data_IF_364135864994
#
_entry.id   IF_364135864994
#
_cell.length_a   1.000
_cell.length_b   1.000
_cell.length_c   1.000
_cell.angle_alpha   90.00
_cell.angle_beta   90.00
_cell.angle_gamma   90.00
#
_symmetry.space_group_name_H-M   'P 1'
#
loop_
_entity.id
_entity.type
_entity.pdbx_description
1 polymer ?
#
# COMPACT_ATOMS: atom_id res chain seq x y z
N UNK A 1 -15.78 -59.21 -34.53
CA UNK A 1 -16.63 -58.38 -33.36
C UNK A 1 -15.66 -57.17 -32.62
N UNK A 2 -15.62 -55.97 -33.12
CA UNK A 2 -14.24 -55.35 -32.72
C UNK A 2 -15.01 -54.36 -31.04
N UNK A 3 -14.66 -54.53 -29.88
CA UNK A 3 -14.85 -53.58 -28.84
C UNK A 3 -13.93 -52.50 -28.94
N UNK A 4 -14.56 -51.15 -29.34
CA UNK A 4 -14.10 -50.00 -29.03
C UNK A 4 -14.48 -49.43 -27.32
N UNK A 5 -13.21 -49.57 -26.83
CA UNK A 5 -12.78 -48.92 -25.55
C UNK A 5 -12.82 -47.01 -25.66
N UNK A 6 -13.98 -46.76 -25.21
CA UNK A 6 -14.19 -45.12 -25.07
C UNK A 6 -13.08 -44.81 -23.73
N UNK A 7 -12.32 -44.58 -23.90
CA UNK A 7 -11.65 -43.89 -23.03
C UNK A 7 -11.85 -42.00 -22.17
N UNK A 8 -12.71 -42.53 -21.42
CA UNK A 8 -13.12 -40.47 -20.92
C UNK A 8 -12.32 -40.48 -19.80
N UNK A 9 -10.96 -39.41 -21.02
CA UNK A 9 -10.19 -38.51 -20.15
C UNK A 9 -10.56 -37.72 -19.06
N UNK A 10 -11.27 -37.55 -17.94
CA UNK A 10 -12.16 -36.66 -17.30
C UNK A 10 -10.72 -35.21 -16.77
N UNK A 11 -10.64 -34.75 -17.42
CA UNK A 11 -9.80 -33.63 -17.34
C UNK A 11 -10.55 -32.94 -16.01
N UNK A 12 -9.95 -33.03 -15.17
CA UNK A 12 -10.18 -32.38 -13.85
C UNK A 12 -9.43 -31.08 -13.72
N UNK A 13 -9.83 -29.85 -13.80
CA UNK A 13 -9.25 -28.60 -13.96
C UNK A 13 -9.08 -27.89 -12.18
N UNK A 14 -7.62 -28.08 -12.00
CA UNK A 14 -7.92 -27.64 -10.41
C UNK A 14 -7.79 -26.33 -10.73
N UNK A 15 -9.10 -25.41 -10.56
CA UNK A 15 -8.76 -24.06 -10.15
C UNK A 15 -8.07 -24.07 -8.73
N UNK A 16 -6.94 -23.42 -9.15
CA UNK A 16 -6.00 -22.74 -7.67
C UNK A 16 -6.54 -21.45 -7.14
N UNK A 17 -7.57 -22.07 -6.27
CA UNK A 17 -8.09 -20.64 -5.64
C UNK A 17 -6.78 -20.23 -4.91
N UNK A 18 -6.52 -19.20 -5.52
CA UNK A 18 -5.38 -18.17 -4.93
C UNK A 18 -6.12 -17.44 -4.28
N UNK A 19 -5.41 -17.62 -2.66
CA UNK A 19 -6.69 -16.79 -1.89
C UNK A 19 -5.50 -15.49 -1.60
N UNK A 20 -6.40 -14.53 -1.78
CA UNK A 20 -6.36 -13.14 -1.84
C UNK A 20 -5.48 -13.08 -0.86
N UNK A 21 -4.65 -12.33 -0.25
CA UNK A 21 -4.16 -11.87 0.85
C UNK A 21 -4.80 -10.32 1.11
N UNK A 22 -5.19 -10.51 2.61
CA UNK A 22 -5.78 -9.58 3.52
C UNK A 22 -4.84 -8.76 3.55
N UNK A 23 -4.61 -7.39 4.08
CA UNK A 23 -4.27 -6.52 4.38
C UNK A 23 -4.25 -7.12 6.24
N UNK A 24 -3.04 -6.17 6.67
CA UNK A 24 -3.26 -6.40 8.61
C UNK A 24 -3.18 -5.48 9.02
N UNK A 25 -4.29 -5.19 10.22
CA UNK A 25 -4.77 -4.83 10.62
C UNK A 25 -3.67 -4.22 11.74
N UNK A 26 -4.00 -2.91 12.29
CA UNK A 26 -2.95 -2.04 13.12
C UNK A 26 -3.15 -0.65 13.97
N UNK A 27 -3.01 -0.57 14.55
CA UNK A 27 -3.16 1.55 15.28
C UNK A 27 -1.92 1.67 15.01
N UNK A 28 -1.32 2.79 14.83
CA UNK A 28 -0.38 3.58 14.93
C UNK A 28 -0.55 4.98 15.28
N UNK A 29 0.15 5.44 16.20
CA UNK A 29 0.13 7.41 15.86
C UNK A 29 0.46 8.30 15.19
N UNK A 30 -0.60 9.06 14.50
CA UNK A 30 -0.29 10.31 13.51
C UNK A 30 1.05 11.20 14.37
N UNK A 31 1.33 12.05 13.72
CA UNK A 31 2.22 13.34 13.74
C UNK A 31 1.89 14.35 15.33
N UNK A 32 0.47 14.24 15.68
CA UNK A 32 -0.18 14.34 16.77
C UNK A 32 0.34 14.02 17.59
N UNK A 33 -0.01 12.61 17.89
CA UNK A 33 0.50 11.49 18.85
C UNK A 33 -0.99 10.69 19.07
N UNK A 34 -1.77 10.91 18.08
CA UNK A 34 -3.60 10.55 18.20
C UNK A 34 -3.31 9.21 17.36
N UNK A 35 -4.07 8.02 18.14
CA UNK A 35 -3.92 6.97 17.76
C UNK A 35 -5.12 6.83 17.00
N UNK A 36 -4.61 6.20 15.48
CA UNK A 36 -5.39 5.96 13.90
C UNK A 36 -5.48 4.60 13.80
N UNK A 37 -6.35 3.98 13.86
CA UNK A 37 -6.89 2.96 13.15
C UNK A 37 -6.84 2.77 11.58
N UNK A 38 -5.79 2.08 11.40
CA UNK A 38 -5.49 1.91 9.80
C UNK A 38 -6.88 1.01 9.13
N UNK A 39 -7.58 -0.16 9.76
CA UNK A 39 -8.91 -0.47 9.24
C UNK A 39 -10.20 0.44 9.50
N UNK A 40 -10.34 1.61 10.38
CA UNK A 40 -11.28 2.79 10.00
C UNK A 40 -10.58 3.57 8.47
N UNK A 41 -9.39 3.58 8.56
CA UNK A 41 -8.94 4.67 7.01
C UNK A 41 -9.74 3.16 6.02
N UNK A 42 -9.24 2.08 5.63
CA UNK A 42 -9.88 0.89 4.73
C UNK A 42 -11.01 0.83 4.88
N UNK A 43 -12.09 1.05 5.84
CA UNK A 43 -13.22 1.25 5.65
C UNK A 43 -14.40 2.12 4.87
N UNK A 44 -13.58 3.68 5.14
CA UNK A 44 -14.18 4.63 4.31
C UNK A 44 -13.62 4.76 2.85
N UNK A 45 -12.34 4.00 2.52
CA UNK A 45 -11.66 4.12 1.22
C UNK A 45 -11.97 3.15 0.03
N UNK A 46 -11.85 3.87 -0.95
CA UNK A 46 -12.17 2.33 -1.92
C UNK A 46 -10.48 1.59 -2.51
N UNK A 47 -10.03 2.35 -2.39
CA UNK A 47 -8.44 2.09 -2.51
C UNK A 47 -7.70 2.80 -1.65
N UNK A 48 -6.96 2.05 -1.19
CA UNK A 48 -5.63 2.52 0.03
C UNK A 48 -4.43 2.32 -0.83
N UNK A 49 -3.15 2.88 -1.00
CA UNK A 49 -2.24 2.90 -0.75
C UNK A 49 -1.28 3.43 0.48
N UNK A 50 -0.56 1.96 0.92
CA UNK A 50 0.32 2.23 2.50
C UNK A 50 1.63 2.17 1.67
N UNK A 51 2.38 2.88 1.92
CA UNK A 51 3.27 3.23 1.86
C UNK A 51 4.55 3.36 3.00
N UNK A 52 5.55 2.81 3.37
CA UNK A 52 6.20 2.55 4.20
C UNK A 52 7.70 3.58 3.40
N UNK A 53 8.47 4.55 4.46
CA UNK A 53 9.79 5.73 4.33
C UNK A 53 10.39 5.98 5.35
N UNK A 54 11.36 6.36 5.73
CA UNK A 54 11.52 7.48 6.29
C UNK A 54 12.57 8.14 6.02
N UNK A 55 12.41 9.58 7.07
CA UNK A 55 13.49 10.81 6.50
C UNK A 55 15.02 10.72 6.17
N UNK A 56 15.75 9.39 5.54
CA UNK A 56 16.87 9.16 5.19
C UNK A 56 16.98 8.42 3.70
N UNK A 57 15.55 8.09 3.53
CA UNK A 57 15.27 7.50 2.61
C UNK A 57 15.04 7.91 1.39
N UNK A 58 15.93 8.77 0.31
CA UNK A 58 16.15 9.63 -0.72
C UNK A 58 14.91 8.76 -1.58
N UNK A 59 15.19 7.68 -1.95
CA UNK A 59 14.24 6.98 -3.13
C UNK A 59 12.61 7.00 -2.63
N UNK A 60 12.06 6.77 -1.12
CA UNK A 60 10.88 7.27 -0.58
C UNK A 60 10.56 8.50 -0.98
N UNK A 61 11.17 9.71 -0.71
CA UNK A 61 10.82 10.89 -0.18
C UNK A 61 10.16 11.32 -2.23
N UNK A 62 11.05 10.55 -3.18
CA UNK A 62 10.94 10.54 -5.05
C UNK A 62 9.25 10.01 -4.98
N UNK A 63 8.95 8.84 -4.18
CA UNK A 63 8.32 8.41 -4.10
C UNK A 63 6.92 8.87 -3.48
N UNK A 64 6.87 9.43 -2.27
CA UNK A 64 6.04 10.66 -1.91
C UNK A 64 5.34 11.69 -2.67
N UNK A 65 6.44 12.48 -3.21
CA UNK A 65 6.53 13.44 -3.66
C UNK A 65 5.34 13.26 -4.94
N UNK A 66 5.32 12.50 -6.33
CA UNK A 66 4.66 11.96 -7.16
C UNK A 66 3.40 11.20 -5.94
N UNK A 67 3.23 10.23 -5.07
CA UNK A 67 2.21 10.34 -4.56
C UNK A 67 1.27 11.76 -3.81
N UNK A 68 2.14 12.65 -3.49
CA UNK A 68 1.31 13.52 -3.28
C UNK A 68 0.02 13.95 -4.16
N UNK A 69 0.84 13.90 -5.48
CA UNK A 69 0.59 14.70 -6.47
C UNK A 69 -1.05 13.66 -7.43
N UNK A 70 -0.51 12.27 -7.37
CA UNK A 70 -1.57 11.19 -7.35
C UNK A 70 -2.91 11.13 -6.28
N UNK A 71 -2.53 11.73 -5.24
CA UNK A 71 -3.37 11.06 -4.11
C UNK A 71 -4.34 12.93 -4.29
N UNK A 72 -3.84 13.82 -3.83
CA UNK A 72 -4.63 14.96 -4.68
C UNK A 72 -5.67 14.71 -6.09
N UNK A 73 -5.26 14.20 -6.64
CA UNK A 73 -5.83 14.01 -7.82
C UNK A 73 -7.56 13.33 -7.77
N UNK A 74 -7.14 11.71 -6.93
CA UNK A 74 -7.87 11.11 -6.80
C UNK A 74 -8.13 11.01 -5.15
N UNK A 75 -8.29 11.47 -4.14
CA UNK A 75 -8.80 11.62 -3.31
C UNK A 75 -10.28 11.69 -2.96
N UNK A 76 -10.85 12.60 -3.82
CA UNK A 76 -12.02 12.83 -3.91
C UNK A 76 -13.29 11.67 -4.28
N UNK A 77 -12.30 10.74 -5.35
CA UNK A 77 -12.80 9.43 -6.04
C UNK A 77 -12.53 8.48 -4.81
N UNK A 78 -12.42 8.51 -3.64
CA UNK A 78 -11.84 7.65 -2.29
C UNK A 78 -10.69 6.73 -2.71
N UNK A 79 -9.45 7.12 -3.40
CA UNK A 79 -8.31 6.89 -2.97
C UNK A 79 -7.93 7.82 -1.48
N UNK A 80 -7.27 6.72 -0.93
CA UNK A 80 -6.64 7.25 0.34
C UNK A 80 -4.52 6.61 -0.23
N UNK A 81 -4.10 7.91 0.50
CA UNK A 81 -2.70 7.34 0.84
C UNK A 81 -2.29 7.95 1.92
N UNK A 82 -1.65 6.66 2.03
CA UNK A 82 -1.28 6.64 4.02
C UNK A 82 0.41 6.20 4.36
N UNK A 83 1.07 7.14 4.25
CA UNK A 83 2.46 7.33 4.53
C UNK A 83 2.47 7.00 6.02
N UNK A 84 3.56 5.42 6.21
CA UNK A 84 3.97 5.24 7.84
C UNK A 84 5.33 5.41 7.68
N UNK A 85 5.58 6.16 8.50
CA UNK A 85 7.30 6.64 8.85
C UNK A 85 8.40 5.52 9.90
N UNK A 86 9.04 4.98 9.51
CA UNK A 86 10.06 4.08 10.10
C UNK A 86 10.80 4.27 10.91
N UNK A 87 11.48 6.10 10.80
CA UNK A 87 12.40 6.87 11.78
C UNK A 87 11.92 6.16 13.22
N UNK A 88 12.95 6.09 14.34
CA UNK A 88 13.20 6.02 15.19
C UNK A 88 12.38 7.20 16.20
N UNK A 89 11.68 7.28 17.72
CA UNK A 89 11.09 7.83 18.25
C UNK A 89 11.79 9.90 18.62
N UNK A 90 13.06 9.28 18.07
CA UNK A 90 13.91 10.51 18.74
C UNK A 90 13.78 11.46 17.51
N UNK A 91 13.10 11.15 15.91
CA UNK A 91 13.38 11.62 15.17
C UNK A 91 11.69 11.93 14.71
N UNK A 92 10.45 12.18 16.03
CA UNK A 92 9.36 12.39 15.52
C UNK A 92 9.28 14.27 14.78
N UNK A 93 9.74 14.83 15.71
CA UNK A 93 9.84 16.20 15.34
C UNK A 93 10.24 16.59 13.64
N UNK A 94 11.87 15.96 13.06
CA UNK A 94 12.13 15.87 12.23
C UNK A 94 11.38 15.49 11.07
N UNK A 95 10.67 14.35 11.48
CA UNK A 95 9.56 13.82 10.36
C UNK A 95 8.05 15.05 10.18
N UNK A 96 7.73 15.29 11.24
CA UNK A 96 6.51 16.43 11.17
C UNK A 96 7.18 17.65 10.47
N UNK A 97 8.15 18.14 10.88
CA UNK A 97 8.67 19.62 10.13
C UNK A 97 8.88 19.11 8.55
N UNK A 98 9.35 18.05 8.15
CA UNK A 98 9.48 17.67 6.45
C UNK A 98 8.06 17.61 6.22
N UNK A 99 7.23 16.42 6.35
CA UNK A 99 5.70 16.97 6.15
C UNK A 99 5.25 18.24 6.03
N UNK A 100 5.19 18.71 7.06
CA UNK A 100 4.89 20.21 6.88
C UNK A 100 5.82 21.56 5.71
N UNK A 101 6.79 20.87 5.29
CA UNK A 101 7.38 22.01 4.90
C UNK A 101 7.63 21.62 3.32
N UNK A 102 6.74 20.26 2.74
CA UNK A 102 6.46 19.74 1.54
C UNK A 102 5.26 20.15 1.56
N UNK A 103 4.42 20.28 2.53
CA UNK A 103 2.86 20.76 2.57
C UNK A 103 1.82 19.51 2.06
N UNK A 104 2.66 18.52 2.19
CA UNK A 104 1.73 17.05 2.05
C UNK A 104 0.25 16.96 2.95
N UNK A 105 -0.78 16.35 2.57
CA UNK A 105 -1.90 16.58 3.31
C UNK A 105 -2.29 15.41 3.72
N UNK A 106 -2.17 14.08 3.21
CA UNK A 106 -2.37 12.91 3.14
C UNK A 106 -1.96 12.24 4.77
N UNK A 107 -2.27 11.05 5.45
CA UNK A 107 -2.08 10.74 6.47
C UNK A 107 -0.63 10.09 6.79
N UNK A 108 -0.28 11.05 7.71
CA UNK A 108 1.32 10.11 8.17
C UNK A 108 1.27 9.44 9.14
N UNK A 109 1.65 8.00 9.73
CA UNK A 109 1.39 7.38 10.86
C UNK A 109 3.23 7.16 11.51
N UNK A 110 3.28 6.83 13.21
CA UNK A 110 4.28 6.75 13.19
C UNK A 110 4.88 5.11 13.43
N UNK A 111 5.46 4.31 12.90
CA UNK A 111 5.97 3.04 13.42
C UNK A 111 7.30 2.84 13.80
N UNK A 112 7.95 3.62 15.01
CA UNK A 112 8.94 4.01 15.52
C UNK A 112 9.97 2.65 15.90
N UNK A 113 8.77 1.48 16.50
CA UNK A 113 9.78 -0.09 16.44
C UNK A 113 9.25 -0.99 15.27
N UNK A 114 9.12 -0.52 14.27
CA UNK A 114 8.99 -1.26 12.57
C UNK A 114 8.09 -2.29 12.85
N UNK A 115 7.56 -2.73 13.74
CA UNK A 115 6.83 -3.76 14.04
C UNK A 115 5.50 -4.03 12.67
N UNK A 116 4.67 -3.06 12.26
CA UNK A 116 3.87 -2.96 11.21
C UNK A 116 4.61 -3.47 10.21
N UNK A 117 5.68 -2.48 9.86
CA UNK A 117 6.45 -2.43 8.36
C UNK A 117 7.07 -4.07 8.35
N UNK A 118 7.73 -4.59 9.69
CA UNK A 118 7.89 -6.59 9.56
C UNK A 118 6.70 -7.32 9.29
N UNK A 119 5.43 -7.18 9.56
CA UNK A 119 4.25 -7.98 9.82
C UNK A 119 4.19 -7.52 7.79
N UNK A 120 4.37 -6.36 7.08
CA UNK A 120 4.00 -6.33 5.73
C UNK A 120 5.05 -7.19 4.78
N UNK A 121 6.05 -6.22 5.10
CA UNK A 121 7.35 -6.76 4.04
C UNK A 121 8.64 -8.02 4.57
N UNK A 122 8.35 -8.37 6.04
CA UNK A 122 9.77 -9.22 6.35
C UNK A 122 10.82 -8.80 5.59
N UNK A 123 11.45 -7.29 4.91
CA UNK A 123 12.09 -7.47 4.70
C UNK A 123 12.89 -5.62 4.80
N UNK A 124 13.88 -5.29 5.06
CA UNK A 124 14.75 -3.95 4.96
C UNK A 124 14.97 -2.83 3.84
N UNK A 125 13.63 -3.06 2.80
CA UNK A 125 13.93 -2.68 1.74
C UNK A 125 12.53 -1.63 1.50
N UNK A 126 13.11 -0.43 1.05
CA UNK A 126 12.17 0.79 1.52
C UNK A 126 12.86 1.90 0.12
N UNK A 127 11.53 2.38 -0.66
CA UNK A 127 9.96 2.63 0.22
C UNK A 127 9.35 1.23 -0.06
N UNK A 128 8.87 0.35 0.37
CA UNK A 128 7.99 -0.86 0.38
C UNK A 128 6.43 0.09 0.63
N UNK A 129 5.62 -0.91 -0.46
CA UNK A 129 4.45 0.02 -0.69
C UNK A 129 3.20 -1.17 -1.25
N UNK A 130 2.03 -1.14 -0.34
CA UNK A 130 0.76 -2.04 -0.71
C UNK A 130 -0.09 -1.68 -1.18
N UNK A 131 -0.89 -1.69 -2.50
CA UNK A 131 -2.04 -1.22 -2.78
C UNK A 131 -3.24 -1.97 -2.31
N UNK A 132 -4.22 -1.46 -1.48
CA UNK A 132 -5.50 -2.28 -0.98
C UNK A 132 -6.45 -1.98 -1.40
N UNK A 133 -7.76 -2.83 -2.43
CA UNK A 133 -8.63 -2.68 -2.78
C UNK A 133 -10.24 -2.76 -1.81
N UNK A 134 -11.31 -2.25 -2.37
CA UNK A 134 -12.45 -2.07 -1.42
C UNK A 134 -12.85 -3.45 -0.70
N UNK A 135 -12.36 -4.84 -1.07
CA UNK A 135 -12.43 -6.22 -0.60
C UNK A 135 -11.67 -6.12 0.29
N UNK A 136 -10.75 -5.39 0.52
CA UNK A 136 -9.72 -5.55 1.80
C UNK A 136 -8.71 -6.28 1.22
N UNK A 137 -8.32 -6.61 0.02
CA UNK A 137 -7.37 -7.48 -0.76
C UNK A 137 -6.59 -6.52 -0.97
N UNK A 138 -4.77 -7.06 -0.76
CA UNK A 138 -3.78 -6.76 -0.98
C UNK A 138 -4.17 -6.56 -3.01
N UNK A 139 -3.70 -6.32 -3.48
CA UNK A 139 -3.64 -5.89 -5.30
C UNK A 139 -2.32 -6.03 -5.72
N UNK A 140 -1.43 -5.30 -5.21
CA UNK A 140 -0.10 -5.14 -5.56
C UNK A 140 0.90 -4.81 -4.30
N UNK A 141 2.03 -5.09 -5.56
CA UNK A 141 3.44 -4.55 -3.86
C UNK A 141 4.21 -4.26 -4.52
N UNK A 142 4.96 -3.44 -4.09
CA UNK A 142 6.12 -2.33 -4.72
C UNK A 142 7.62 -2.31 -3.74
N UNK A 143 8.51 -2.46 -4.08
CA UNK A 143 9.83 -2.26 -3.42
C UNK A 143 10.53 -1.63 -4.49
N UNK A 144 11.01 -0.28 -3.77
CA UNK A 144 12.06 0.57 -4.29
C UNK A 144 10.52 1.31 -5.30
N UNK A 145 11.22 2.59 -5.62
CA UNK A 145 11.06 3.58 -6.27
C UNK A 145 12.06 4.26 -7.38
N UNK A 146 11.59 4.41 -8.99
CA UNK A 146 12.71 4.86 -9.40
C UNK A 146 11.42 6.18 -10.58
N UNK A 147 11.95 6.94 -10.75
CA UNK A 147 11.13 7.83 -11.83
C UNK A 147 10.58 7.26 -12.77
N UNK A 148 8.85 7.17 -13.23
CA UNK A 148 8.50 6.85 -14.14
C UNK A 148 8.00 5.13 -13.77
N UNK A 149 7.80 5.02 -12.73
CA UNK A 149 7.52 3.83 -11.66
C UNK A 149 5.55 4.45 -11.25
N UNK A 150 5.73 5.64 -10.93
CA UNK A 150 4.62 6.13 -10.92
C UNK A 150 3.10 5.97 -11.85
N UNK A 151 3.73 6.07 -13.07
CA UNK A 151 2.53 6.09 -13.91
C UNK A 151 2.03 4.78 -13.89
N UNK A 152 2.81 3.34 -13.65
CA UNK A 152 2.31 2.30 -13.24
C UNK A 152 1.49 2.34 -12.18
N UNK A 153 1.93 2.22 -10.71
CA UNK A 153 1.39 2.99 -9.74
C UNK A 153 -0.15 3.55 -9.87
N UNK A 154 0.14 5.10 -10.69
CA UNK A 154 -1.04 5.29 -10.69
C UNK A 154 -2.40 4.31 -11.76
N UNK A 155 -1.79 3.70 -12.67
CA UNK A 155 -2.74 2.59 -13.84
C UNK A 155 -3.08 1.78 -12.69
N UNK A 156 -2.76 1.12 -11.77
CA UNK A 156 -3.08 0.35 -10.95
C UNK A 156 -4.25 1.37 -9.79
N UNK A 157 -3.77 2.35 -9.26
CA UNK A 157 -4.94 2.87 -8.50
C UNK A 157 -6.02 3.27 -9.52
N UNK A 158 -5.95 3.69 -11.14
CA UNK A 158 -7.27 3.92 -11.60
C UNK A 158 -7.94 2.47 -11.66
N UNK A 159 -7.13 1.42 -12.11
CA UNK A 159 -7.76 0.28 -12.10
C UNK A 159 -8.90 -0.09 -11.13
N UNK A 160 -8.14 -0.03 -9.91
CA UNK A 160 -8.98 -0.61 -8.79
C UNK A 160 -10.26 0.73 -8.11
N UNK A 161 -9.66 1.78 -8.55
CA UNK A 161 -11.05 2.51 -8.60
C UNK A 161 -12.04 2.38 -9.50
N UNK A 162 -12.01 1.49 -10.72
CA UNK A 162 -12.92 1.65 -11.76
C UNK A 162 -12.89 2.84 -12.83
N UNK A 163 -11.86 3.56 -12.26
CA UNK A 163 -11.38 4.46 -13.76
C UNK A 163 -10.74 3.90 -14.74
N UNK A 164 -11.32 4.85 -16.14
CA UNK A 164 -10.69 4.28 -17.63
C UNK A 164 -9.61 5.33 -18.10
#
# INVERSE_FOLDING_TARGET
MKKTIFLLLFVFAFATLSKAQMYYEFTLPDLDGNDVSFGKIVDKSNVVMLSFWATWCTPCKEEMKKMADIYEKYKGQGFEYVAINNDNQKSVSKVKSFITAQGYTFPVLMDTDKKVFEGYSGKDEMPYSVIINKKKEIISVHTGFKTGDEVMIENEIKAALGIK
#
